data_IF_486961019987
#
_entry.id   IF_486961019987
#
_cell.length_a   1.000
_cell.length_b   1.000
_cell.length_c   1.000
_cell.angle_alpha   90.00
_cell.angle_beta   90.00
_cell.angle_gamma   90.00
#
_symmetry.space_group_name_H-M   'P 1'
#
loop_
_entity.id
_entity.type
_entity.pdbx_description
1 polymer ?
#
# COMPACT_ATOMS: atom_id res chain seq x y z
N UNK A 1 9.43 7.85 11.09
CA UNK A 1 8.16 7.90 10.41
C UNK A 1 7.10 8.02 11.05
N UNK A 2 6.10 8.55 10.02
CA UNK A 2 4.84 8.21 10.62
C UNK A 2 3.80 7.21 10.36
N UNK A 3 2.73 7.33 10.24
CA UNK A 3 1.26 6.10 9.69
C UNK A 3 1.89 5.41 8.63
N UNK A 4 1.47 4.17 8.31
CA UNK A 4 1.85 3.49 6.97
C UNK A 4 3.87 3.92 6.45
N UNK A 5 4.38 3.73 7.16
CA UNK A 5 5.80 4.01 7.00
C UNK A 5 5.94 5.52 6.16
N UNK A 6 5.38 6.39 6.73
CA UNK A 6 5.28 7.63 6.06
C UNK A 6 4.83 8.17 4.79
N UNK A 7 3.87 7.07 3.96
CA UNK A 7 3.68 6.90 2.49
C UNK A 7 2.31 8.66 2.58
N UNK A 8 1.67 8.05 3.37
CA UNK A 8 0.19 8.79 3.44
C UNK A 8 0.73 10.33 3.03
N UNK A 9 2.07 11.02 3.33
CA UNK A 9 2.91 12.16 2.80
C UNK A 9 2.61 11.83 1.25
N UNK A 10 3.54 11.11 0.77
CA UNK A 10 3.39 10.74 -0.69
C UNK A 10 1.87 10.80 -1.75
N UNK A 11 0.98 10.19 -0.92
CA UNK A 11 -0.24 10.22 -1.51
C UNK A 11 -0.69 11.54 -1.42
N UNK A 12 -0.83 12.01 -0.64
CA UNK A 12 -1.53 13.17 0.45
C UNK A 12 -1.13 14.23 -1.41
N UNK A 13 0.42 14.14 -1.18
CA UNK A 13 0.56 15.14 -2.23
C UNK A 13 0.67 15.00 -3.43
N UNK A 14 0.40 13.59 -3.90
CA UNK A 14 0.45 13.55 -5.44
C UNK A 14 -1.11 13.63 -5.53
N UNK A 15 -2.16 13.33 -4.32
CA UNK A 15 -3.66 14.15 -4.45
C UNK A 15 -3.69 15.10 -5.04
N UNK A 16 -2.79 16.10 -4.21
CA UNK A 16 -2.85 17.18 -4.45
C UNK A 16 -2.85 17.97 -5.69
N UNK A 17 -1.80 17.37 -6.40
CA UNK A 17 -0.92 17.80 -7.73
C UNK A 17 -2.22 17.47 -8.48
N UNK A 18 -2.93 16.36 -8.51
CA UNK A 18 -3.68 15.76 -9.40
C UNK A 18 -5.12 16.71 -9.65
N UNK A 19 -5.38 17.26 -8.19
CA UNK A 19 -6.64 18.10 -7.91
C UNK A 19 -5.97 19.62 -8.68
N UNK A 20 -4.72 19.75 -8.27
CA UNK A 20 -4.63 21.17 -9.13
C UNK A 20 -4.76 21.06 -10.60
N UNK A 21 -4.16 20.24 -10.75
CA UNK A 21 -3.90 19.65 -12.65
C UNK A 21 -5.34 19.74 -12.97
N UNK A 22 -6.43 19.26 -12.36
CA UNK A 22 -7.94 19.21 -12.46
C UNK A 22 -8.53 20.19 -12.42
N UNK A 23 -8.26 21.03 -11.68
CA UNK A 23 -8.74 23.09 -11.42
C UNK A 23 -7.46 23.72 -12.24
N UNK A 24 -6.88 23.51 -13.32
CA UNK A 24 -6.25 24.00 -13.85
C UNK A 24 -4.82 25.29 -13.20
N UNK A 25 -4.35 24.52 -12.30
CA UNK A 25 -3.65 25.39 -11.74
C UNK A 25 -3.92 26.25 -10.62
N UNK A 26 -4.96 26.28 -10.61
CA UNK A 26 -5.51 27.11 -9.25
C UNK A 26 -5.78 27.17 -7.97
N UNK A 27 -5.06 26.07 -7.35
CA UNK A 27 -5.35 25.83 -5.73
C UNK A 27 -3.84 25.60 -5.22
N UNK A 28 -2.74 26.00 -6.42
CA UNK A 28 -1.63 25.76 -5.40
C UNK A 28 -0.33 26.65 -6.25
N UNK A 29 0.17 28.04 -5.56
CA UNK A 29 1.59 28.11 -6.37
C UNK A 29 2.58 27.52 -7.36
N UNK A 30 2.82 28.04 -8.61
CA UNK A 30 3.57 27.15 -9.29
C UNK A 30 4.91 27.05 -8.66
N UNK A 31 5.44 27.68 -7.49
CA UNK A 31 6.34 27.68 -6.51
C UNK A 31 6.25 25.91 -5.86
N UNK A 32 4.72 26.09 -5.22
CA UNK A 32 4.72 24.87 -4.54
C UNK A 32 4.86 23.81 -5.22
N UNK A 33 4.27 23.81 -6.16
CA UNK A 33 4.13 22.65 -7.41
C UNK A 33 5.76 21.94 -7.77
N UNK A 34 6.63 23.28 -7.81
CA UNK A 34 7.86 22.37 -8.48
C UNK A 34 8.55 22.04 -7.24
N UNK A 35 8.39 22.51 -6.00
CA UNK A 35 8.99 21.49 -4.52
C UNK A 35 8.05 20.78 -4.67
N UNK A 36 7.12 20.03 -4.56
CA UNK A 36 6.23 19.14 -4.82
C UNK A 36 6.81 18.02 -5.19
N UNK A 37 6.93 18.77 -6.59
CA UNK A 37 7.53 17.59 -7.89
C UNK A 37 8.90 17.39 -7.78
N UNK A 38 9.55 18.01 -6.86
CA UNK A 38 11.19 17.59 -6.66
C UNK A 38 11.41 16.83 -5.73
N UNK A 39 10.44 16.90 -4.78
CA UNK A 39 10.30 15.67 -3.25
C UNK A 39 9.74 14.76 -3.87
N UNK A 40 8.83 14.82 -4.67
CA UNK A 40 8.38 13.16 -5.11
C UNK A 40 9.64 12.32 -6.14
N UNK A 41 10.31 13.31 -7.06
CA UNK A 41 10.82 12.64 -7.63
C UNK A 41 12.12 12.15 -6.54
N UNK A 42 12.76 12.85 -5.96
CA UNK A 42 13.71 12.23 -5.00
C UNK A 42 13.18 11.08 -3.85
N UNK A 43 11.50 11.29 -3.89
CA UNK A 43 11.04 9.72 -3.21
C UNK A 43 10.94 8.76 -4.28
N UNK A 44 10.57 9.18 -5.50
CA UNK A 44 11.09 7.69 -6.49
C UNK A 44 12.01 7.31 -6.85
N UNK A 45 13.28 7.93 -6.57
CA UNK A 45 14.56 7.40 -6.61
C UNK A 45 15.18 6.60 -5.47
N UNK A 46 14.40 6.88 -4.16
CA UNK A 46 14.71 6.42 -3.06
C UNK A 46 13.63 4.64 -3.00
N UNK A 47 12.98 4.97 -3.25
CA UNK A 47 11.98 3.39 -3.63
C UNK A 47 12.46 3.13 -4.24
N UNK A 48 12.71 3.08 -5.98
CA UNK A 48 13.81 2.49 -6.79
C UNK A 48 15.06 1.71 -6.39
N UNK A 49 15.78 2.61 -5.25
CA UNK A 49 16.94 1.73 -5.27
C UNK A 49 16.65 1.40 -3.65
N UNK A 50 15.31 1.09 -3.01
CA UNK A 50 15.16 0.30 -1.82
C UNK A 50 14.37 -0.92 -1.92
N UNK A 51 13.91 -1.49 -3.36
CA UNK A 51 13.36 -2.40 -3.30
C UNK A 51 14.39 -3.78 -3.17
N UNK A 52 13.34 -4.65 -2.92
CA UNK A 52 14.22 -6.09 -2.35
C UNK A 52 13.88 -7.02 -3.62
N UNK A 53 14.82 -8.02 -3.29
CA UNK A 53 14.85 -8.74 -5.07
C UNK A 53 13.99 -9.45 -5.09
N UNK A 54 12.91 -9.46 -4.14
CA UNK A 54 11.84 -10.41 -4.43
C UNK A 54 10.36 -9.40 -4.65
N UNK A 55 10.97 -8.09 -4.90
CA UNK A 55 9.70 -7.00 -5.14
C UNK A 55 9.29 -6.33 -4.19
N UNK A 56 9.62 -6.54 -3.03
CA UNK A 56 8.58 -5.90 -1.84
C UNK A 56 9.45 -4.29 -1.53
N UNK A 57 8.84 -3.61 -0.63
CA UNK A 57 9.68 -3.04 0.11
C UNK A 57 9.02 -3.24 1.64
N UNK A 58 9.63 -2.78 2.39
CA UNK A 58 9.50 -2.25 4.16
C UNK A 58 9.75 -0.57 4.52
N UNK A 59 9.19 -0.71 6.21
CA UNK A 59 9.69 0.68 6.38
C UNK A 59 10.67 1.55 6.19
N UNK A 60 12.31 0.75 5.64
CA UNK A 60 13.38 0.64 5.25
C UNK A 60 13.82 1.56 3.70
N UNK A 61 12.20 1.64 3.20
CA UNK A 61 12.29 2.65 1.82
C UNK A 61 12.97 3.90 2.22
N UNK A 62 12.92 4.76 2.47
CA UNK A 62 13.55 5.77 2.77
C UNK A 62 14.63 6.32 3.09
N UNK A 63 15.28 5.15 3.38
CA UNK A 63 16.95 5.17 3.13
C UNK A 63 17.81 4.68 1.52
N UNK A 64 16.80 4.35 0.90
CA UNK A 64 17.22 4.30 -0.54
C UNK A 64 18.42 2.81 -0.66
N UNK A 65 19.76 3.26 -0.88
CA UNK A 65 20.34 2.01 -1.04
C UNK A 65 21.25 1.66 0.00
N UNK A 66 20.44 2.20 1.74
CA UNK A 66 21.27 1.86 2.66
C UNK A 66 19.97 0.96 2.95
N UNK A 67 18.76 0.84 2.99
CA UNK A 67 17.69 0.14 3.70
C UNK A 67 17.79 -1.08 4.23
N UNK A 68 19.11 -1.71 3.71
CA UNK A 68 19.46 -2.97 3.95
C UNK A 68 20.07 -2.87 5.87
N UNK A 69 20.45 -1.60 6.12
CA UNK A 69 20.96 -1.01 7.50
C UNK A 69 19.77 -0.96 8.40
N UNK A 70 18.78 -0.68 7.76
CA UNK A 70 17.36 -0.51 8.74
C UNK A 70 16.80 -1.71 8.98
N UNK A 71 17.11 -3.02 8.06
CA UNK A 71 15.88 -3.96 8.42
C UNK A 71 15.66 -4.28 9.60
N UNK A 72 14.54 -4.30 10.17
CA UNK A 72 13.82 -5.19 11.87
C UNK A 72 13.83 -6.31 11.19
N UNK A 73 14.83 -7.29 12.23
CA UNK A 73 14.92 -8.63 12.30
C UNK A 73 13.64 -9.36 12.56
N UNK A 74 12.87 -8.85 13.32
CA UNK A 74 11.24 -9.06 14.02
C UNK A 74 10.42 -8.56 12.88
N UNK A 75 10.40 -7.89 11.74
CA UNK A 75 9.43 -7.41 11.05
C UNK A 75 8.26 -8.14 10.57
N UNK A 76 7.55 -8.21 11.01
CA UNK A 76 6.13 -8.96 10.31
C UNK A 76 5.78 -8.71 9.15
N UNK A 77 5.63 -9.34 8.17
CA UNK A 77 5.26 -9.51 6.71
C UNK A 77 3.86 -8.62 6.59
N UNK A 78 3.44 -8.15 7.56
CA UNK A 78 2.18 -6.89 7.10
C UNK A 78 3.06 -5.71 6.91
N UNK A 79 3.96 -5.26 7.68
CA UNK A 79 4.08 -4.26 7.33
C UNK A 79 5.21 -3.82 6.34
N UNK A 80 5.77 -5.23 4.89
CA UNK A 80 6.18 -5.23 3.61
C UNK A 80 4.81 -4.84 2.84
N UNK A 81 3.49 -5.88 3.21
CA UNK A 81 2.62 -5.48 2.66
C UNK A 81 2.17 -3.93 2.71
N UNK A 82 1.76 -3.21 3.43
CA UNK A 82 1.75 -2.08 3.47
C UNK A 82 2.29 -1.01 3.12
N UNK A 83 3.69 -1.15 2.88
CA UNK A 83 4.46 -0.41 1.95
C UNK A 83 4.35 -0.64 0.96
N UNK A 84 4.63 -1.80 0.24
CA UNK A 84 4.42 -2.03 -1.02
C UNK A 84 3.01 -1.83 -1.79
N UNK A 85 2.06 -1.94 -0.88
CA UNK A 85 0.78 -1.66 -1.42
C UNK A 85 0.65 -0.27 -1.44
N UNK A 86 1.21 0.36 -0.42
CA UNK A 86 0.91 2.15 -0.64
C UNK A 86 1.72 2.49 -1.96
N UNK A 87 2.91 2.30 -2.20
CA UNK A 87 3.89 2.47 -3.27
C UNK A 87 3.29 2.44 -4.58
N UNK A 88 2.47 1.02 -4.82
CA UNK A 88 1.66 0.85 -5.99
C UNK A 88 0.52 1.85 -6.32
N UNK A 89 -0.09 2.11 -4.85
CA UNK A 89 -1.27 2.85 -4.48
C UNK A 89 -0.84 4.48 -5.29
N UNK A 90 -0.44 5.32 -4.66
CA UNK A 90 -0.21 6.61 -5.18
C UNK A 90 0.74 6.44 -6.41
N UNK A 91 1.15 5.71 -6.69
CA UNK A 91 1.80 5.68 -7.76
C UNK A 91 0.72 5.04 -9.65
N UNK A 92 -0.34 4.92 -9.03
CA UNK A 92 -1.37 4.73 -9.67
C UNK A 92 -2.17 5.80 -10.35
N UNK A 93 -2.26 6.91 -9.62
CA UNK A 93 -2.61 7.96 -10.06
C UNK A 93 -1.60 9.03 -10.39
N UNK A 94 -0.34 8.71 -10.52
CA UNK A 94 1.13 9.55 -10.54
C UNK A 94 1.31 9.62 -12.14
N UNK A 95 1.83 10.66 -12.43
CA UNK A 95 2.48 11.12 -14.08
C UNK A 95 3.49 9.89 -13.90
N UNK A 96 3.95 9.64 -15.59
CA UNK A 96 4.86 8.33 -15.45
C UNK A 96 6.70 9.04 -15.10
N UNK A 97 6.40 10.11 -15.11
CA UNK A 97 7.27 10.87 -14.38
C UNK A 97 8.04 10.57 -13.03
N UNK A 98 7.15 9.93 -12.36
CA UNK A 98 7.27 9.83 -11.27
C UNK A 98 7.33 8.28 -10.77
N UNK A 99 7.45 7.83 -11.63
CA UNK A 99 7.02 5.84 -12.28
C UNK A 99 8.50 5.43 -11.38
N UNK A 100 8.89 4.55 -10.44
CA UNK A 100 9.79 3.68 -10.83
C UNK A 100 9.88 3.24 -11.93
N UNK A 101 10.96 2.08 -12.42
CA UNK A 101 11.24 1.34 -13.54
C UNK A 101 9.86 0.16 -13.48
N UNK A 102 9.24 0.28 -14.51
CA UNK A 102 8.08 -0.69 -14.78
C UNK A 102 8.25 -2.02 -14.29
N UNK A 103 9.62 -2.98 -14.66
CA UNK A 103 9.99 -3.89 -13.86
C UNK A 103 9.90 -4.29 -12.89
N UNK A 104 10.42 -3.11 -11.84
CA UNK A 104 9.73 -2.88 -10.61
C UNK A 104 8.71 -2.63 -10.25
N UNK A 105 7.65 -2.12 -10.64
CA UNK A 105 6.02 -1.82 -10.18
C UNK A 105 5.61 -3.81 -10.54
N UNK A 106 5.83 -4.22 -11.80
CA UNK A 106 5.34 -5.53 -12.01
C UNK A 106 6.12 -6.39 -10.58
N UNK A 107 7.44 -6.55 -10.70
CA UNK A 107 7.62 -7.52 -9.34
C UNK A 107 6.59 -6.99 -8.04
N UNK A 108 6.61 -5.71 -7.66
CA UNK A 108 5.59 -5.59 -6.70
C UNK A 108 4.32 -6.18 -6.78
N UNK A 109 3.43 -5.70 -7.95
CA UNK A 109 2.23 -6.03 -8.25
C UNK A 109 2.60 -7.87 -8.37
N UNK A 110 3.39 -8.28 -8.59
CA UNK A 110 3.46 -10.36 -8.41
C UNK A 110 3.44 -10.10 -7.09
N UNK A 111 4.61 -9.63 -5.93
CA UNK A 111 4.65 -10.18 -5.16
C UNK A 111 3.82 -9.83 -4.52
N UNK A 112 2.89 -8.65 -4.49
CA UNK A 112 1.48 -8.26 -3.57
C UNK A 112 0.48 -9.69 -3.56
N UNK A 113 0.23 -9.76 -5.12
CA UNK A 113 -0.45 -11.54 -5.48
C UNK A 113 -0.43 -12.14 -5.06
N UNK A 114 0.92 -13.13 -4.77
CA UNK A 114 1.34 -14.31 -4.31
C UNK A 114 1.08 -13.87 -3.24
N UNK A 115 1.24 -13.06 -2.16
CA UNK A 115 0.92 -12.76 -0.99
C UNK A 115 -0.49 -13.15 -0.53
N UNK A 116 -1.15 -12.08 -1.16
CA UNK A 116 -2.66 -12.24 -1.10
C UNK A 116 -2.66 -13.94 -1.03
N UNK A 117 -2.76 -14.40 -2.48
CA UNK A 117 -3.23 -15.80 -2.55
C UNK A 117 -2.28 -16.97 -1.29
N UNK A 118 -1.50 -16.25 -1.12
CA UNK A 118 -0.65 -17.69 0.28
C UNK A 118 -0.90 -16.67 1.49
N UNK A 119 -1.79 -15.76 1.98
CA UNK A 119 -2.07 -15.46 3.38
C UNK A 119 -3.51 -16.24 3.84
N UNK A 120 -3.86 -16.49 4.66
CA UNK A 120 -5.00 -17.10 5.31
C UNK A 120 -6.28 -16.17 5.50
N UNK A 121 -7.39 -16.32 5.26
CA UNK A 121 -8.60 -15.45 5.27
C UNK A 121 -8.53 -14.17 6.52
N UNK A 122 -7.86 -15.42 7.74
CA UNK A 122 -8.71 -14.88 8.85
C UNK A 122 -7.20 -14.27 9.09
N UNK A 123 -5.65 -14.11 8.95
CA UNK A 123 -4.77 -12.97 8.87
C UNK A 123 -5.56 -11.91 7.76
N UNK A 124 -6.11 -11.83 6.54
CA UNK A 124 -5.76 -10.81 5.70
C UNK A 124 -7.21 -10.20 6.90
N UNK A 125 -8.20 -10.77 7.50
CA UNK A 125 -9.10 -9.93 8.18
C UNK A 125 -8.86 -9.34 9.16
N UNK A 126 -7.71 -9.84 9.99
CA UNK A 126 -7.04 -9.51 11.09
C UNK A 126 -5.80 -8.08 10.61
N UNK A 127 -5.71 -8.14 9.40
CA UNK A 127 -4.88 -6.81 8.94
C UNK A 127 -5.39 -6.36 7.64
N UNK A 128 -6.70 -6.29 7.81
CA UNK A 128 -7.65 -5.81 6.45
C UNK A 128 -7.41 -4.37 6.55
N UNK A 129 -7.18 -3.69 7.14
CA UNK A 129 -6.70 -2.28 6.78
C UNK A 129 -5.24 -2.16 5.53
N UNK A 130 -4.33 -3.29 6.10
CA UNK A 130 -2.95 -2.99 4.79
C UNK A 130 -3.66 -3.51 3.86
N UNK A 131 -4.28 -4.72 3.58
CA UNK A 131 -4.46 -5.23 2.28
C UNK A 131 -5.74 -4.99 1.76
N UNK A 132 -6.35 -3.50 2.24
CA UNK A 132 -7.09 -2.73 1.26
C UNK A 132 -5.96 -1.99 0.38
N UNK A 133 -4.92 -1.92 0.99
CA UNK A 133 -4.54 -1.29 0.01
C UNK A 133 -3.80 -2.04 -0.93
N UNK A 134 -3.41 -2.93 -1.04
CA UNK A 134 -3.73 -3.78 -1.96
C UNK A 134 -4.38 -4.05 -3.05
N UNK A 135 -5.60 -3.92 -2.48
CA UNK A 135 -6.62 -4.21 -3.24
C UNK A 135 -7.04 -3.08 -4.24
N UNK A 136 -7.05 -1.65 -3.72
CA UNK A 136 -7.08 -0.50 -4.08
C UNK A 136 -5.66 0.09 -4.91
N UNK A 137 -4.57 -0.89 -5.04
CA UNK A 137 -3.80 -0.09 -5.79
C UNK A 137 -3.73 -0.91 -7.27
N UNK A 138 -4.28 -2.64 -6.69
CA UNK A 138 -4.40 -3.47 -7.60
C UNK A 138 -5.71 -2.38 -8.90
N UNK A 139 -6.57 -2.25 -8.21
CA UNK A 139 -7.75 -1.88 -9.17
C UNK A 139 -7.15 -0.19 -9.62
N UNK A 140 -7.15 0.60 -9.23
CA UNK A 140 -6.34 1.81 -9.74
C UNK A 140 -5.41 1.46 -10.72
N UNK A 141 -4.68 0.57 -10.66
CA UNK A 141 -3.84 0.56 -12.05
C UNK A 141 -4.51 -0.16 -13.50
N UNK A 142 -5.66 -0.69 -12.81
CA UNK A 142 -6.66 -1.11 -13.64
C UNK A 142 -7.51 -0.33 -14.37
N UNK A 143 -7.43 0.81 -13.56
CA UNK A 143 -8.11 2.10 -14.10
C UNK A 143 -9.79 2.01 -13.35
N UNK A 144 -10.12 1.59 -12.47
CA UNK A 144 -11.18 0.55 -11.58
C UNK A 144 -11.33 1.05 -10.13
N UNK A 145 -12.15 1.23 -9.46
CA UNK A 145 -12.32 1.18 -8.20
C UNK A 145 -12.81 0.29 -7.41
N UNK A 146 -12.00 -0.43 -6.29
CA UNK A 146 -12.29 -1.67 -5.65
C UNK A 146 -13.78 -2.38 -5.98
N UNK A 147 -15.09 -0.85 -5.73
CA UNK A 147 -16.40 -0.87 -5.42
C UNK A 147 -16.67 -1.30 -6.83
N UNK A 148 -16.36 -0.79 -8.09
CA UNK A 148 -16.76 -1.03 -9.51
C UNK A 148 -16.61 -2.54 -9.54
N UNK A 149 -14.85 -2.78 -9.44
CA UNK A 149 -14.38 -4.19 -9.93
C UNK A 149 -15.28 -5.30 -9.13
N UNK A 150 -15.79 -5.14 -7.80
CA UNK A 150 -16.32 -6.47 -7.31
C UNK A 150 -17.68 -6.29 -7.40
N UNK A 151 -18.41 -5.29 -7.95
CA UNK A 151 -19.78 -5.00 -8.80
C UNK A 151 -19.98 -5.88 -9.70
N UNK A 152 -19.16 -5.37 -10.66
CA UNK A 152 -18.98 -6.20 -12.41
C UNK A 152 -18.08 -7.90 -12.09
N UNK A 153 -17.75 -8.13 -11.03
CA UNK A 153 -16.78 -9.42 -10.77
C UNK A 153 -17.60 -10.19 -10.49
N UNK A 154 -19.08 -9.72 -9.43
CA UNK A 154 -20.06 -11.02 -9.15
C UNK A 154 -21.19 -10.85 -9.87
N UNK A 155 -21.32 -10.62 -11.17
CA UNK A 155 -22.36 -10.81 -12.02
C UNK A 155 -21.99 -12.09 -13.02
N UNK A 156 -20.74 -12.28 -12.72
CA UNK A 156 -20.24 -13.41 -13.58
C UNK A 156 -19.78 -14.54 -12.34
N UNK A 157 -19.82 -14.09 -10.95
CA UNK A 157 -19.03 -15.23 -10.27
C UNK A 157 -20.40 -15.27 -8.72
N UNK A 158 -21.23 -15.79 -9.41
CA UNK A 158 -22.18 -16.04 -8.35
C UNK A 158 -21.53 -16.32 -6.76
N UNK A 159 -20.52 -17.32 -6.53
CA UNK A 159 -19.93 -18.24 -5.83
C UNK A 159 -18.77 -17.08 -5.13
N UNK A 160 -18.76 -15.74 -5.50
CA UNK A 160 -17.79 -15.04 -5.00
C UNK A 160 -18.54 -14.30 -3.50
N UNK A 161 -19.87 -14.65 -3.21
CA UNK A 161 -20.34 -13.79 -1.95
C UNK A 161 -20.34 -15.06 -0.99
N UNK A 162 -19.87 -16.24 -1.09
CA UNK A 162 -19.56 -17.70 -0.20
C UNK A 162 -18.47 -17.09 1.07
N UNK A 163 -18.66 -16.22 1.51
CA UNK A 163 -17.71 -15.72 3.14
C UNK A 163 -17.40 -17.07 3.48
N UNK A 164 -16.35 -17.26 4.21
CA UNK A 164 -16.21 -18.68 5.39
C UNK A 164 -16.94 -17.40 6.44
N UNK A 165 -17.33 -18.29 7.24
CA UNK A 165 -17.60 -17.57 8.57
C UNK A 165 -16.32 -17.19 9.17
N UNK A 166 -16.62 -15.92 9.76
CA UNK A 166 -15.21 -15.37 10.30
C UNK A 166 -14.94 -16.33 11.60
N UNK A 167 -13.58 -16.24 12.06
CA UNK A 167 -12.91 -17.22 12.39
C UNK A 167 -13.50 -16.80 13.60
N UNK A 168 -13.90 -17.99 14.77
CA UNK A 168 -14.18 -17.50 15.92
C UNK A 168 -13.07 -16.87 16.93
N UNK A 169 -13.25 -16.02 17.34
CA UNK A 169 -11.97 -15.64 18.87
C UNK A 169 -11.91 -16.44 19.59
N UNK A 170 -10.89 -16.50 19.50
CA UNK A 170 -10.04 -17.52 21.00
C UNK A 170 -10.58 -16.52 21.45
N UNK A 171 -10.62 -17.89 22.67
CA UNK A 171 -11.70 -17.85 23.88
C UNK A 171 -11.03 -16.96 24.89
N UNK A 172 -11.21 -16.06 25.79
CA UNK A 172 -10.49 -15.60 26.28
C UNK A 172 -9.35 -16.15 27.42
N UNK A 173 -8.44 -15.88 27.85
CA UNK A 173 -7.61 -16.34 28.56
C UNK A 173 -8.28 -17.15 29.82
N UNK A 174 -8.71 -18.03 30.41
CA UNK A 174 -9.35 -18.81 31.83
C UNK A 174 -8.01 -18.26 32.48
N UNK A 175 -8.12 -17.16 33.19
CA UNK A 175 -6.84 -16.51 34.28
C UNK A 175 -7.86 -16.55 35.25
N UNK A 176 -7.35 -16.65 36.63
CA UNK A 176 -7.99 -16.13 37.74
C UNK A 176 -8.22 -14.84 38.07
N UNK A 177 -9.40 -14.21 38.45
CA UNK A 177 -9.85 -12.98 38.58
C UNK A 177 -8.80 -12.37 39.60
N UNK A 178 -7.82 -11.26 39.24
CA UNK A 178 -7.03 -10.81 40.20
C UNK A 178 -7.94 -10.11 41.38
N UNK A 179 -7.64 -10.74 42.56
CA UNK A 179 -9.07 -9.89 43.51
C UNK A 179 -8.21 -8.33 43.87
N UNK A 180 -9.23 -7.42 43.42
CA UNK A 180 -8.61 -6.28 44.06
C UNK A 180 -8.25 -5.65 45.05
N UNK A 181 -7.40 -4.76 45.35
CA UNK A 181 -7.06 -4.20 46.77
C UNK A 181 -6.86 -2.93 46.41
#
# INVERSE_FOLDING_TARGET
>A
MGVCQGTHRIYTLMAMLRINEEQQGKLLSPASVSMAEKWLMEVRDLIAASQFPDGSWNPGWCYGSDYQLHIDPQEKISKRVIATGHHLEWMSIAPEKFHIPKEQIHKAAQWLLTNVENTPQSEIDQNYTFYSHVAKALAMWRKTSPAEFWTSYRENHPDAETFNAPATPPAPPTGPAAAAH
#
